data_IF_859062700556
#
_entry.id   IF_859062700556
#
_cell.length_a   1.000
_cell.length_b   1.000
_cell.length_c   1.000
_cell.angle_alpha   90.00
_cell.angle_beta   90.00
_cell.angle_gamma   90.00
#
_symmetry.space_group_name_H-M   'P 1'
#
loop_
_entity.id
_entity.type
_entity.pdbx_description
1 polymer ?
#
# COMPACT_ATOMS: atom_id res chain seq x y z
N UNK A 1 -29.01 3.57 -7.70
CA UNK A 1 -28.41 3.66 -6.19
C UNK A 1 -26.90 3.32 -6.10
N UNK A 2 -26.12 3.84 -5.86
CA UNK A 2 -24.64 3.30 -5.61
C UNK A 2 -24.52 2.55 -4.66
N UNK A 3 -23.90 1.41 -4.70
CA UNK A 3 -23.70 0.95 -3.66
C UNK A 3 -22.86 1.65 -2.29
N UNK A 4 -22.24 2.92 -3.10
CA UNK A 4 -21.24 4.17 -2.11
C UNK A 4 -22.49 4.87 -0.97
N UNK A 5 -23.66 4.69 -1.59
CA UNK A 5 -24.53 5.54 -0.99
C UNK A 5 -25.42 4.57 0.42
N UNK A 6 -25.37 3.41 -0.18
CA UNK A 6 -25.82 2.33 0.73
C UNK A 6 -25.37 1.82 1.93
N UNK A 7 -24.19 2.70 2.29
CA UNK A 7 -23.52 1.68 3.31
C UNK A 7 -24.17 3.12 4.82
N UNK A 8 -25.39 3.05 4.68
CA UNK A 8 -26.12 4.03 5.42
C UNK A 8 -26.73 3.08 6.98
N UNK A 9 -26.59 1.25 5.99
CA UNK A 9 -27.08 0.13 6.87
C UNK A 9 -25.64 0.05 8.15
N UNK A 10 -24.39 0.42 7.51
CA UNK A 10 -23.35 -0.07 8.83
C UNK A 10 -23.32 1.13 9.98
N UNK A 11 -23.94 2.04 9.63
CA UNK A 11 -24.56 2.93 11.10
C UNK A 11 -25.51 2.87 11.40
N UNK A 12 -26.36 1.93 11.25
CA UNK A 12 -27.72 1.17 11.80
C UNK A 12 -27.54 0.00 12.82
N UNK A 13 -29.13 -0.43 13.64
CA UNK A 13 -28.78 -1.75 14.24
C UNK A 13 -28.58 -3.01 12.86
N UNK A 14 -28.78 -2.62 12.14
CA UNK A 14 -28.77 -3.52 10.81
C UNK A 14 -27.34 -4.07 11.00
N UNK A 15 -26.24 -3.23 11.33
CA UNK A 15 -24.82 -4.01 11.00
C UNK A 15 -24.45 -5.16 11.04
N UNK A 16 -24.92 -5.72 12.04
CA UNK A 16 -24.17 -7.26 12.27
C UNK A 16 -24.90 -7.93 11.02
N UNK A 17 -26.07 -8.16 10.71
CA UNK A 17 -26.80 -8.52 9.75
C UNK A 17 -25.90 -8.82 8.63
N UNK A 18 -25.69 -7.48 8.50
CA UNK A 18 -24.51 -6.53 6.92
C UNK A 18 -23.29 -7.36 7.19
N UNK A 19 -22.85 -7.21 8.06
CA UNK A 19 -21.17 -7.94 8.15
C UNK A 19 -21.43 -9.44 8.19
N UNK A 20 -21.69 -10.09 8.86
CA UNK A 20 -22.05 -11.46 8.25
C UNK A 20 -22.79 -12.03 7.10
N UNK A 21 -23.63 -11.25 6.04
CA UNK A 21 -23.82 -11.53 4.61
C UNK A 21 -22.74 -10.89 3.92
N UNK A 22 -22.85 -9.82 4.17
CA UNK A 22 -21.90 -9.50 3.22
C UNK A 22 -20.20 -9.38 3.11
N UNK A 23 -19.91 -9.34 4.30
CA UNK A 23 -18.55 -9.67 4.32
C UNK A 23 -17.70 -10.44 4.16
N UNK A 24 -18.08 -11.94 4.30
CA UNK A 24 -17.96 -13.69 3.50
C UNK A 24 -17.97 -13.13 1.83
N UNK A 25 -19.00 -12.40 1.52
CA UNK A 25 -19.19 -12.15 -0.14
C UNK A 25 -18.30 -11.54 -0.49
N UNK A 26 -17.52 -10.23 -0.08
CA UNK A 26 -16.84 -9.55 -0.72
C UNK A 26 -15.29 -10.25 -0.34
N UNK A 27 -14.89 -11.13 0.76
CA UNK A 27 -13.68 -11.69 0.75
C UNK A 27 -13.72 -13.04 0.04
N UNK A 28 -14.91 -13.42 -0.44
CA UNK A 28 -15.06 -14.77 -1.74
C UNK A 28 -14.84 -13.51 -2.92
N UNK A 29 -15.30 -12.47 -3.00
CA UNK A 29 -14.91 -11.51 -4.14
C UNK A 29 -13.51 -11.36 -4.97
N UNK A 30 -13.10 -11.03 -3.83
CA UNK A 30 -12.03 -10.71 -3.99
C UNK A 30 -10.57 -11.72 -4.18
N UNK A 31 -10.60 -12.80 -3.22
CA UNK A 31 -10.07 -13.73 -3.06
C UNK A 31 -10.14 -14.89 -4.31
N UNK A 32 -11.41 -15.35 -4.37
CA UNK A 32 -11.99 -16.86 -5.43
C UNK A 32 -12.49 -16.43 -6.61
N UNK A 33 -13.36 -15.21 -6.55
CA UNK A 33 -14.73 -15.20 -7.86
C UNK A 33 -13.52 -14.33 -8.81
N UNK A 34 -12.37 -13.46 -8.13
CA UNK A 34 -11.91 -12.61 -9.01
C UNK A 34 -10.13 -12.85 -8.85
N UNK A 35 -9.80 -12.16 -10.00
CA UNK A 35 -8.31 -12.42 -9.95
C UNK A 35 -7.76 -10.96 -9.76
N UNK A 36 -6.48 -10.79 -9.11
CA UNK A 36 -5.81 -9.79 -9.31
C UNK A 36 -5.43 -9.01 -10.46
N UNK A 37 -6.36 -7.62 -10.75
CA UNK A 37 -5.96 -6.93 -12.23
C UNK A 37 -5.00 -5.76 -12.31
N UNK A 38 -4.35 -5.23 -13.58
CA UNK A 38 -3.70 -4.48 -13.59
C UNK A 38 -3.38 -3.65 -14.99
N UNK A 39 -4.61 -3.40 -15.53
CA UNK A 39 -5.47 -2.67 -16.38
C UNK A 39 -6.79 -2.54 -15.95
N UNK A 40 -7.12 -1.13 -16.23
CA UNK A 40 -8.54 -0.67 -16.14
C UNK A 40 -9.52 -1.47 -16.85
N UNK A 41 -10.14 -2.33 -16.46
CA UNK A 41 -11.45 -3.01 -16.83
C UNK A 41 -12.26 -2.90 -15.88
N UNK A 42 -13.87 -3.88 -16.22
CA UNK A 42 -14.61 -4.28 -15.16
C UNK A 42 -14.42 -4.68 -13.92
N UNK A 43 -13.94 -5.67 -14.28
CA UNK A 43 -12.75 -6.87 -12.96
C UNK A 43 -12.46 -5.61 -12.05
N UNK A 44 -11.59 -5.32 -12.47
CA UNK A 44 -10.67 -4.46 -11.80
C UNK A 44 -11.76 -3.25 -10.72
N UNK A 45 -12.72 -2.41 -11.19
CA UNK A 45 -13.40 -1.64 -10.90
C UNK A 45 -14.29 -2.79 -10.08
N UNK A 46 -14.71 -3.56 -10.17
CA UNK A 46 -15.63 -4.89 -9.16
C UNK A 46 -14.77 -4.18 -8.08
N UNK A 47 -13.51 -5.05 -8.05
CA UNK A 47 -12.76 -4.92 -7.45
C UNK A 47 -12.46 -3.51 -6.02
N UNK A 48 -12.02 -2.56 -7.06
CA UNK A 48 -11.80 -1.09 -6.00
C UNK A 48 -13.09 -0.98 -5.41
N UNK A 49 -14.42 -1.29 -6.12
CA UNK A 49 -15.36 -0.98 -5.59
C UNK A 49 -15.44 -1.86 -4.01
N UNK A 50 -15.49 -2.84 -4.07
CA UNK A 50 -15.35 -3.95 -3.05
C UNK A 50 -14.26 -3.77 -1.74
N UNK A 51 -13.04 -3.24 -2.30
CA UNK A 51 -12.58 -2.91 -1.23
C UNK A 51 -12.57 -1.33 -0.25
N UNK A 52 -12.87 -0.29 -1.34
CA UNK A 52 -13.53 0.74 -1.04
C UNK A 52 -14.89 1.06 0.07
N UNK A 53 -15.47 -0.71 -0.21
CA UNK A 53 -16.36 -0.80 1.22
C UNK A 53 -15.94 -0.77 2.27
N UNK A 54 -14.99 -1.65 2.01
CA UNK A 54 -14.64 -2.36 3.09
C UNK A 54 -13.74 -1.43 3.67
N UNK A 55 -12.74 -0.66 3.19
CA UNK A 55 -12.54 0.71 4.07
C UNK A 55 -13.60 1.77 4.69
N UNK A 56 -14.90 1.66 4.54
CA UNK A 56 -15.99 2.64 4.73
C UNK A 56 -16.53 1.79 6.20
N UNK A 57 -16.15 0.88 6.37
CA UNK A 57 -16.82 -0.28 7.59
C UNK A 57 -16.28 0.63 9.05
N UNK A 58 -17.44 0.56 9.67
CA UNK A 58 -17.40 1.42 11.03
C UNK A 58 -16.66 0.37 11.71
N UNK A 59 -15.42 1.31 12.44
CA UNK A 59 -14.80 0.23 13.68
C UNK A 59 -15.49 0.37 15.35
N UNK A 60 -16.80 -0.65 15.19
CA UNK A 60 -17.26 -0.76 16.50
C UNK A 60 -16.86 -1.86 16.76
N UNK A 61 -17.33 -2.46 18.03
CA UNK A 61 -17.31 -3.65 18.99
C UNK A 61 -17.89 -4.39 18.23
N UNK A 62 -19.20 -4.55 17.34
CA UNK A 62 -19.53 -5.01 16.53
C UNK A 62 -18.75 -5.77 15.29
N UNK A 63 -17.93 -4.94 14.56
CA UNK A 63 -17.12 -5.56 13.55
C UNK A 63 -16.01 -6.58 14.46
N UNK A 64 -15.89 -6.37 15.84
CA UNK A 64 -14.55 -7.48 16.37
C UNK A 64 -14.62 -8.91 16.04
N UNK A 65 -15.63 -9.80 16.03
CA UNK A 65 -15.66 -11.19 15.47
C UNK A 65 -14.95 -11.50 13.32
N UNK A 66 -15.22 -10.28 13.38
CA UNK A 66 -14.86 -10.20 11.83
C UNK A 66 -13.27 -9.73 11.43
N UNK A 67 -12.79 -9.23 12.58
CA UNK A 67 -11.33 -8.10 12.07
C UNK A 67 -10.31 -9.16 11.69
N UNK A 68 -9.97 -10.12 12.27
CA UNK A 68 -9.25 -10.96 11.67
C UNK A 68 -9.08 -11.44 10.12
N UNK A 69 -10.36 -12.01 9.55
CA UNK A 69 -10.40 -12.30 8.52
C UNK A 69 -10.49 -11.08 7.69
N UNK A 70 -10.71 -9.88 8.09
CA UNK A 70 -10.71 -8.53 7.24
C UNK A 70 -9.65 -8.32 7.28
N UNK A 71 -8.61 -8.34 8.03
CA UNK A 71 -7.04 -7.76 7.55
C UNK A 71 -6.08 -8.95 7.14
N UNK A 72 -6.84 -9.80 7.00
CA UNK A 72 -5.78 -11.36 6.18
C UNK A 72 -6.28 -11.28 4.50
N UNK A 73 -7.51 -10.39 4.48
CA UNK A 73 -8.33 -10.62 2.99
C UNK A 73 -7.36 -8.88 2.61
N UNK A 74 -7.27 -7.83 3.19
CA UNK A 74 -6.62 -6.69 2.77
C UNK A 74 -5.13 -6.94 2.95
N UNK A 75 -4.57 -7.97 3.66
CA UNK A 75 -3.10 -8.72 3.60
C UNK A 75 -2.62 -9.33 2.19
N UNK A 76 -4.00 -9.39 1.84
CA UNK A 76 -3.50 -10.67 0.98
C UNK A 76 -3.72 -9.28 -0.54
N UNK A 77 -4.57 -8.51 -0.71
CA UNK A 77 -5.14 -7.74 -1.68
C UNK A 77 -3.86 -6.83 -1.36
N UNK A 78 -3.32 -6.41 -0.46
CA UNK A 78 -1.92 -5.17 -0.44
C UNK A 78 -0.52 -5.74 -1.21
N UNK A 79 -0.87 -7.09 -1.08
CA UNK A 79 0.37 -8.02 -1.76
C UNK A 79 0.38 -8.51 -2.83
N UNK A 80 -1.07 -8.84 -3.32
CA UNK A 80 -0.90 -9.50 -4.51
C UNK A 80 -1.42 -8.67 -5.47
N UNK A 81 -2.21 -7.59 -5.43
CA UNK A 81 -3.02 -6.58 -6.29
C UNK A 81 -2.26 -5.41 -6.84
N UNK A 82 -3.14 -4.52 -7.50
CA UNK A 82 -2.73 -3.34 -8.17
C UNK A 82 -2.63 -2.41 -7.20
N UNK A 83 -1.43 -1.41 -7.43
CA UNK A 83 -1.66 0.20 -6.53
C UNK A 83 -2.99 0.88 -5.59
N UNK A 84 -3.98 0.84 -6.79
CA UNK A 84 -4.89 1.33 -6.07
C UNK A 84 -5.99 1.14 -5.41
N UNK A 85 -6.21 -0.57 -5.44
CA UNK A 85 -6.10 -1.02 -4.54
C UNK A 85 -5.79 -1.47 -2.73
N UNK A 86 -4.36 -1.73 -3.36
CA UNK A 86 -3.55 -1.85 -2.31
C UNK A 86 -3.25 -0.21 -1.46
N UNK A 87 -3.44 0.81 -2.12
CA UNK A 87 -3.29 1.86 -0.99
C UNK A 87 -4.73 2.10 -0.28
N UNK A 88 -5.34 1.42 -0.41
CA UNK A 88 -7.02 1.33 0.40
C UNK A 88 -6.84 0.53 1.04
N UNK A 89 -6.50 -0.73 0.88
CA UNK A 89 -5.39 -1.90 1.69
C UNK A 89 -5.05 -1.42 3.00
N UNK A 90 -3.67 -0.70 2.83
CA UNK A 90 -2.74 -0.23 3.60
C UNK A 90 -3.52 0.62 4.83
N UNK A 91 -4.50 1.21 4.55
CA UNK A 91 -5.71 2.09 5.21
C UNK A 91 -6.50 1.42 6.16
N UNK A 92 -6.89 0.36 5.46
CA UNK A 92 -7.73 -0.56 6.47
C UNK A 92 -6.71 -1.42 6.88
N UNK A 93 -5.66 -2.01 6.86
CA UNK A 93 -4.65 -2.39 8.07
C UNK A 93 -4.02 -1.59 8.77
N UNK A 94 -3.95 -0.74 8.52
CA UNK A 94 -3.58 0.75 9.87
C UNK A 94 -4.28 0.93 10.51
N UNK A 95 -5.98 1.02 10.13
CA UNK A 95 -6.88 1.38 11.08
C UNK A 95 -7.61 -0.19 12.04
N UNK A 96 -7.16 -1.16 11.29
CA UNK A 96 -7.48 -2.18 12.21
C UNK A 96 -6.78 -2.38 13.41
N UNK A 97 -5.58 -2.06 13.07
CA UNK A 97 -4.08 -2.41 13.76
C UNK A 97 -3.94 -1.38 15.10
N UNK A 98 -4.95 -0.11 14.46
CA UNK A 98 -5.23 0.19 15.67
C UNK A 98 -6.55 0.69 16.74
N UNK A 99 -7.50 0.05 16.23
CA UNK A 99 -8.56 0.26 16.83
C UNK A 99 -8.84 -1.26 17.65
N UNK A 100 -8.20 -2.31 16.95
CA UNK A 100 -8.34 -3.62 18.01
C UNK A 100 -7.35 -4.84 18.02
N UNK A 101 -6.75 -3.55 19.48
CA UNK A 101 -5.97 -3.94 20.19
C UNK A 101 -6.53 -5.38 21.30
N UNK A 102 -5.64 -6.41 21.65
CA UNK A 102 -4.49 -7.20 21.21
C UNK A 102 -4.84 -7.93 20.51
N UNK A 103 -6.22 -8.02 20.06
CA UNK A 103 -6.70 -8.99 19.15
C UNK A 103 -5.92 -9.28 17.38
N UNK A 104 -5.24 -8.35 16.85
CA UNK A 104 -4.65 -8.14 15.92
C UNK A 104 -3.12 -8.52 15.60
N UNK A 105 -2.40 -8.58 17.18
CA UNK A 105 -0.93 -8.21 17.59
C UNK A 105 -0.39 -9.40 16.55
N UNK A 106 -0.99 -10.64 16.00
CA UNK A 106 0.18 -11.86 15.37
C UNK A 106 0.12 -11.34 14.29
N UNK A 107 -0.99 -10.19 13.48
CA UNK A 107 -0.99 -9.94 12.21
C UNK A 107 0.37 -8.28 11.77
N UNK A 108 0.52 -8.26 12.67
CA UNK A 108 1.43 -6.88 12.69
C UNK A 108 3.20 -7.74 11.76
N UNK A 109 3.68 -8.81 12.42
CA UNK A 109 5.07 -9.19 12.07
C UNK A 109 4.62 -9.14 9.94
N UNK A 110 3.64 -10.43 9.85
CA UNK A 110 3.06 -10.42 8.72
C UNK A 110 3.23 -8.52 7.86
N UNK A 111 2.90 -7.53 8.15
CA UNK A 111 2.85 -6.81 7.59
C UNK A 111 4.22 -6.26 7.79
N UNK A 112 5.10 -6.22 8.61
CA UNK A 112 6.27 -5.58 8.63
C UNK A 112 7.29 -6.83 7.23
N UNK A 113 7.05 -7.50 7.80
CA UNK A 113 8.04 -8.60 6.59
C UNK A 113 7.15 -8.31 5.09
N UNK A 114 6.41 -7.43 4.74
CA UNK A 114 5.78 -6.76 2.87
C UNK A 114 6.79 -5.63 3.17
N UNK A 115 6.34 -5.22 4.41
CA UNK A 115 7.41 -3.56 4.48
C UNK A 115 8.67 -3.74 3.98
N UNK A 116 9.52 -4.92 4.80
CA UNK A 116 11.31 -5.22 4.19
C UNK A 116 11.01 -5.37 2.99
N UNK A 117 9.71 -6.63 2.65
CA UNK A 117 10.22 -7.32 0.86
C UNK A 117 10.31 -5.75 -0.18
N UNK A 118 9.21 -4.75 0.42
CA UNK A 118 9.22 -3.75 -0.34
C UNK A 118 10.72 -3.05 -0.61
N UNK A 119 10.96 -2.93 0.46
CA UNK A 119 12.42 -1.99 0.36
C UNK A 119 13.54 -2.80 -0.02
N UNK A 120 13.40 -4.22 -0.07
CA UNK A 120 14.89 -4.79 -0.52
C UNK A 120 14.26 -4.53 -1.99
N UNK A 121 13.43 -4.73 -2.39
CA UNK A 121 13.18 -5.08 -3.68
C UNK A 121 13.36 -3.37 -4.48
N UNK A 122 13.29 -2.45 -3.58
CA UNK A 122 13.15 -0.83 -4.14
C UNK A 122 14.37 -0.59 -5.05
N UNK A 123 15.19 -0.98 -5.29
CA UNK A 123 16.38 -0.95 -6.39
C UNK A 123 15.68 -1.55 -7.77
N UNK A 124 14.96 -2.71 -7.94
CA UNK A 124 14.16 -3.28 -8.93
C UNK A 124 13.42 -2.32 -9.35
N UNK A 125 12.36 -1.60 -8.19
CA UNK A 125 11.37 -1.09 -8.25
C UNK A 125 11.91 0.12 -9.57
N UNK A 126 12.74 0.83 -9.30
CA UNK A 126 13.48 2.14 -9.48
C UNK A 126 13.40 1.14 -11.31
N UNK A 127 14.34 0.37 -11.68
CA UNK A 127 14.81 0.14 -12.81
C UNK A 127 13.92 -0.31 -13.60
N UNK A 128 12.68 -1.14 -13.02
CA UNK A 128 11.62 -1.10 -13.84
C UNK A 128 10.62 0.40 -14.56
N UNK A 129 10.21 1.43 -13.78
CA UNK A 129 10.37 2.29 -14.15
C UNK A 129 11.66 3.25 -14.94
N UNK A 130 12.34 3.51 -14.72
CA UNK A 130 13.28 4.28 -15.61
C UNK A 130 14.42 3.25 -16.74
N UNK A 131 14.67 2.73 -16.41
CA UNK A 131 15.61 1.47 -17.09
C UNK A 131 15.18 1.04 -18.36
N UNK A 132 13.48 0.69 -18.45
CA UNK A 132 13.17 -0.56 -19.14
C UNK A 132 12.73 0.36 -20.55
N UNK A 133 12.41 2.03 -19.85
CA UNK A 133 11.96 2.76 -21.09
C UNK A 133 12.74 3.11 -22.40
N UNK A 134 14.10 2.83 -22.33
CA UNK A 134 15.34 2.97 -23.23
C UNK A 134 15.07 2.45 -24.66
N UNK A 135 14.23 1.10 -24.64
CA UNK A 135 14.14 0.56 -25.81
C UNK A 135 13.31 1.13 -26.98
N UNK A 136 12.11 2.00 -26.21
CA UNK A 136 10.76 2.24 -27.50
C UNK A 136 11.18 3.45 -27.89
N UNK A 137 12.35 4.13 -28.27
CA UNK A 137 12.66 5.47 -28.81
C UNK A 137 13.20 5.11 -30.55
N UNK A 138 13.08 4.14 -31.03
CA UNK A 138 13.22 4.29 -32.67
C UNK A 138 11.75 4.20 -33.58
N UNK A 139 11.71 5.18 -34.16
CA UNK A 139 11.41 5.14 -35.72
C UNK A 139 9.59 5.14 -35.20
N UNK A 140 9.33 6.92 -35.07
CA UNK A 140 7.93 7.55 -35.79
C UNK A 140 7.92 8.92 -36.27
N UNK A 141 7.91 9.10 -37.77
CA UNK A 141 8.27 10.67 -37.91
C UNK A 141 7.04 11.78 -37.22
N UNK A 142 7.01 12.95 -37.38
CA UNK A 142 6.55 13.63 -36.90
C UNK A 142 5.00 14.43 -38.26
N UNK A 143 4.29 14.44 -38.03
CA UNK A 143 2.97 15.14 -39.17
C UNK A 143 1.53 15.59 -38.01
N UNK A 144 1.42 16.69 -38.37
CA UNK A 144 0.36 17.85 -37.66
C UNK A 144 -0.78 17.47 -37.32
N UNK A 145 -0.90 18.33 -36.20
CA UNK A 145 -2.22 18.92 -35.38
C UNK A 145 -3.59 18.23 -36.18
N UNK A 146 -4.72 18.11 -35.94
CA UNK A 146 -5.76 18.81 -35.35
C UNK A 146 -6.41 18.64 -33.86
N UNK A 147 -7.12 19.87 -33.62
CA UNK A 147 -7.70 19.56 -32.12
C UNK A 147 -9.37 19.39 -32.05
N UNK A 148 -9.63 18.63 -31.11
CA UNK A 148 -11.01 19.15 -29.91
C UNK A 148 -11.25 18.29 -28.81
N UNK A 149 -11.14 18.71 -27.76
CA UNK A 149 -12.24 18.26 -26.66
C UNK A 149 -12.26 16.77 -25.82
N UNK A 150 -12.71 17.28 -24.72
CA UNK A 150 -13.01 16.33 -23.51
C UNK A 150 -12.34 15.71 -22.47
N UNK A 151 -12.33 16.06 -21.75
CA UNK A 151 -12.20 14.98 -20.10
C UNK A 151 -10.97 13.95 -20.04
N UNK A 152 -10.42 14.38 -19.15
CA UNK A 152 -9.58 13.73 -18.25
C UNK A 152 -8.56 13.99 -17.26
N UNK A 153 -8.72 14.99 -16.68
CA UNK A 153 -7.88 14.95 -15.65
C UNK A 153 -8.17 13.50 -14.71
N UNK A 154 -7.21 13.23 -13.90
CA UNK A 154 -7.26 11.61 -13.09
C UNK A 154 -6.80 10.39 -13.56
N UNK A 155 -5.49 10.02 -13.40
CA UNK A 155 -5.29 8.64 -12.93
C UNK A 155 -3.96 8.62 -13.72
N UNK A 156 -3.02 9.64 -12.37
CA UNK A 156 -1.59 9.20 -12.03
C UNK A 156 -0.85 7.82 -12.12
N UNK A 157 -0.78 7.11 -12.86
CA UNK A 157 -0.64 5.61 -11.32
C UNK A 157 -0.36 4.22 -12.79
N UNK A 158 -0.29 4.62 -13.84
CA UNK A 158 -0.41 3.79 -15.48
C UNK A 158 0.76 3.75 -15.61
N UNK A 159 1.92 2.76 -15.81
CA UNK A 159 2.68 2.85 -16.71
C UNK A 159 2.53 2.67 -18.31
N UNK A 160 2.92 3.30 -18.80
CA UNK A 160 2.60 3.50 -20.50
C UNK A 160 2.01 2.45 -21.49
N UNK A 161 0.39 2.55 -21.62
CA UNK A 161 -0.53 2.27 -22.26
C UNK A 161 -1.55 1.38 -21.45
N UNK A 162 -1.85 2.13 -19.90
CA UNK A 162 -2.98 1.99 -19.20
C UNK A 162 -2.49 0.83 -18.44
N UNK A 163 -1.71 0.51 -18.09
CA UNK A 163 -1.21 -0.90 -16.87
C UNK A 163 -1.11 0.03 -15.75
N UNK A 164 -1.88 -0.81 -14.82
CA UNK A 164 -1.58 0.03 -13.41
C UNK A 164 -0.64 -1.23 -12.75
N UNK A 165 0.33 -0.59 -11.78
CA UNK A 165 1.77 -0.95 -11.29
C UNK A 165 0.98 -2.04 -9.82
N UNK A 166 1.75 -2.96 -10.00
CA UNK A 166 1.63 -3.92 -9.12
C UNK A 166 2.08 -3.32 -7.65
N UNK A 167 1.27 -3.57 -6.57
CA UNK A 167 1.27 -2.90 -4.61
C UNK A 167 2.54 -2.59 -4.08
N UNK A 168 3.36 -4.29 -4.58
CA UNK A 168 4.39 -4.42 -4.46
C UNK A 168 5.86 -3.78 -5.39
N UNK A 169 5.35 -2.70 -6.48
CA UNK A 169 6.27 -1.77 -7.29
C UNK A 169 5.90 -0.29 -7.08
N UNK A 170 4.97 -0.27 -6.23
CA UNK A 170 4.96 1.01 -6.05
C UNK A 170 5.36 2.04 -5.12
N UNK A 171 5.50 3.30 -5.70
CA UNK A 171 6.52 4.22 -4.63
C UNK A 171 5.10 5.23 -3.74
N UNK A 172 4.32 4.83 -3.87
CA UNK A 172 2.85 5.53 -3.00
C UNK A 172 3.36 4.49 -1.98
N UNK A 173 2.94 3.26 -2.00
CA UNK A 173 2.71 1.99 -0.87
C UNK A 173 4.40 2.27 -0.46
N UNK A 174 5.00 2.65 -0.32
CA UNK A 174 6.24 2.95 -0.53
C UNK A 174 6.62 4.08 0.67
N UNK A 175 6.00 5.16 0.07
CA UNK A 175 5.86 6.23 0.99
C UNK A 175 4.95 6.33 2.47
N UNK A 176 3.78 5.75 2.20
CA UNK A 176 2.91 5.22 3.20
C UNK A 176 3.54 4.12 4.27
N UNK A 177 4.11 3.49 4.07
CA UNK A 177 4.81 2.63 4.86
C UNK A 177 5.30 3.00 5.97
N UNK A 178 6.84 3.76 6.14
CA UNK A 178 7.06 4.82 7.20
C UNK A 178 6.04 4.80 8.53
N UNK A 179 4.94 5.61 7.90
CA UNK A 179 4.75 6.34 8.92
C UNK A 179 3.75 4.77 9.61
N UNK A 180 2.80 4.17 9.12
CA UNK A 180 2.28 3.00 9.49
C UNK A 180 3.32 1.69 10.78
N UNK A 181 4.33 1.73 9.91
CA UNK A 181 5.58 1.08 10.65
C UNK A 181 6.03 1.74 12.10
N UNK A 182 6.38 2.85 12.14
CA UNK A 182 6.47 4.19 13.24
C UNK A 182 5.45 3.86 14.41
N UNK A 183 4.05 3.50 14.07
CA UNK A 183 2.88 3.83 14.67
C UNK A 183 3.07 2.81 15.46
N UNK A 184 2.96 0.89 14.16
CA UNK A 184 3.27 -0.37 15.32
C UNK A 184 4.19 -0.32 16.09
N UNK A 185 5.56 0.04 16.13
CA UNK A 185 6.85 0.07 17.04
C UNK A 185 6.05 1.18 18.22
N UNK A 186 5.63 2.41 17.96
CA UNK A 186 4.87 2.99 19.32
C UNK A 186 3.96 1.95 20.19
N UNK A 187 2.81 1.07 19.61
CA UNK A 187 2.00 0.34 20.03
C UNK A 187 2.93 -1.07 20.53
N UNK A 188 3.71 -1.56 19.76
CA UNK A 188 3.79 -3.36 19.84
C UNK A 188 5.51 -2.91 20.27
N UNK A 189 5.78 -2.43 21.43
CA UNK A 189 7.19 -1.73 21.92
C UNK A 189 8.35 -2.94 21.95
N UNK A 190 7.44 -4.27 22.30
CA UNK A 190 8.38 -5.61 21.98
C UNK A 190 8.57 -6.02 20.18
N UNK A 191 7.99 -5.68 19.36
CA UNK A 191 8.67 -5.94 17.91
C UNK A 191 9.62 -5.12 18.10
N UNK A 192 9.96 -3.85 18.20
CA UNK A 192 11.43 -2.87 17.95
C UNK A 192 12.38 -3.81 18.05
N UNK A 193 12.68 -4.41 19.35
CA UNK A 193 14.08 -4.91 19.30
C UNK A 193 14.43 -6.24 17.94
N UNK A 194 13.25 -6.59 17.68
CA UNK A 194 13.45 -7.72 16.70
C UNK A 194 13.72 -7.08 15.20
N UNK A 195 12.81 -5.70 15.08
CA UNK A 195 12.48 -5.52 13.64
C UNK A 195 13.30 -4.48 13.18
N UNK A 196 13.73 -3.30 14.26
CA UNK A 196 14.62 -2.26 13.80
C UNK A 196 16.12 -2.77 13.01
N UNK A 197 16.55 -3.75 14.27
CA UNK A 197 18.19 -3.93 13.23
C UNK A 197 17.71 -4.30 11.45
N UNK A 198 16.96 -4.78 11.07
CA UNK A 198 16.73 -5.61 10.09
C UNK A 198 16.18 -4.42 9.14
N UNK A 199 15.19 -3.85 9.69
CA UNK A 199 14.27 -2.80 8.26
C UNK A 199 15.09 -1.38 8.63
N UNK A 200 15.98 -1.07 9.19
CA UNK A 200 16.75 0.20 9.53
C UNK A 200 17.77 0.30 8.41
N UNK A 201 18.44 -1.13 8.19
CA UNK A 201 19.57 -1.40 6.93
C UNK A 201 18.73 -1.33 5.00
N UNK A 202 17.74 -1.33 5.69
CA UNK A 202 17.22 -1.55 4.10
C UNK A 202 16.35 -0.22 3.70
N UNK A 203 15.73 0.22 4.29
CA UNK A 203 15.41 1.97 4.36
C UNK A 203 16.58 2.79 3.83
N UNK A 204 17.48 2.76 4.78
CA UNK A 204 18.87 3.21 4.23
C UNK A 204 19.49 3.08 2.81
N UNK A 205 19.77 1.67 2.73
CA UNK A 205 19.65 1.06 1.25
C UNK A 205 18.78 1.72 0.24
N UNK A 206 17.60 1.78 0.04
CA UNK A 206 16.25 2.19 -0.45
C UNK A 206 16.65 3.77 -0.82
N UNK A 207 17.29 4.47 0.53
CA UNK A 207 17.28 5.87 -0.01
C UNK A 207 18.83 6.53 -0.57
N UNK A 208 19.56 5.17 -0.32
CA UNK A 208 21.05 5.74 -1.38
C UNK A 208 20.80 5.17 -2.51
N UNK A 209 19.76 4.62 -3.27
CA UNK A 209 19.63 4.32 -4.48
C UNK A 209 19.20 5.63 -5.35
N UNK A 210 20.02 6.02 -6.36
CA UNK A 210 20.28 6.93 -7.24
C UNK A 210 19.03 7.15 -7.88
N UNK A 211 18.05 7.95 -8.95
CA UNK A 211 17.47 8.18 -9.49
C UNK A 211 18.08 8.65 -10.83
N UNK A 212 17.07 8.49 -12.00
CA UNK A 212 17.82 8.97 -12.86
C UNK A 212 18.80 10.19 -13.37
N UNK A 213 19.35 10.71 -14.01
CA UNK A 213 20.05 11.96 -13.77
C UNK A 213 19.58 12.75 -15.35
N UNK A 214 18.41 12.09 -15.75
CA UNK A 214 17.47 12.58 -17.29
C UNK A 214 16.38 12.25 -16.91
N UNK A 215 14.82 12.47 -16.62
CA UNK A 215 13.57 12.38 -16.48
C UNK A 215 13.06 13.33 -17.91
N UNK A 216 12.63 12.02 -18.61
CA UNK A 216 11.10 12.56 -19.64
C UNK A 216 10.31 13.07 -19.23
N UNK A 217 9.85 14.06 -19.38
CA UNK A 217 8.46 14.91 -19.59
C UNK A 217 7.35 13.70 -18.64
N UNK A 218 7.33 12.41 -19.31
CA UNK A 218 6.86 11.15 -19.39
C UNK A 218 6.35 10.54 -18.03
N UNK A 219 7.79 10.47 -17.63
CA UNK A 219 7.80 9.79 -16.30
C UNK A 219 8.13 10.95 -15.13
N UNK A 220 7.79 11.67 -15.00
CA UNK A 220 7.82 13.07 -14.49
C UNK A 220 7.30 12.96 -12.97
N UNK A 221 5.99 12.20 -12.87
CA UNK A 221 5.14 11.89 -11.95
C UNK A 221 6.03 10.62 -11.23
N UNK A 222 6.18 9.81 -11.75
CA UNK A 222 7.21 8.47 -11.14
C UNK A 222 8.24 9.53 -10.38
N UNK A 223 9.05 9.93 -11.07
CA UNK A 223 10.31 10.43 -10.37
C UNK A 223 9.46 11.24 -9.33
N UNK A 224 8.55 12.19 -9.16
CA UNK A 224 8.04 13.00 -7.64
C UNK A 224 7.90 11.94 -6.70
N UNK A 225 7.24 10.71 -7.30
CA UNK A 225 6.65 9.72 -6.24
C UNK A 225 7.80 9.15 -5.34
N UNK A 226 8.96 8.34 -6.90
CA UNK A 226 10.21 8.00 -6.17
C UNK A 226 10.73 9.12 -4.94
N UNK A 227 10.65 10.64 -5.26
CA UNK A 227 11.79 11.74 -4.87
C UNK A 227 10.81 11.26 -2.83
N UNK A 228 9.10 11.39 -3.01
CA UNK A 228 8.65 11.69 -2.06
C UNK A 228 8.54 9.85 -1.08
N UNK A 229 9.09 8.98 -1.52
CA UNK A 229 9.62 8.03 -0.91
C UNK A 229 10.37 7.89 -0.22
N UNK A 230 11.28 8.32 -0.84
CA UNK A 230 13.12 8.21 -0.42
C UNK A 230 12.75 9.87 0.83
N UNK A 231 12.32 10.39 0.80
CA UNK A 231 11.81 11.75 1.68
C UNK A 231 11.17 10.79 3.08
N UNK A 232 9.76 10.27 2.67
CA UNK A 232 9.63 9.38 4.09
C UNK A 232 10.25 8.57 4.65
N UNK A 233 10.94 7.65 3.78
CA UNK A 233 11.92 6.64 4.42
C UNK A 233 13.21 7.00 5.21
N UNK A 234 13.26 8.53 4.82
CA UNK A 234 14.73 9.29 5.37
C UNK A 234 13.79 9.95 6.79
N UNK A 235 12.92 10.32 6.74
CA UNK A 235 12.08 10.74 8.38
C UNK A 235 12.13 9.56 9.00
N UNK A 236 11.62 8.31 8.26
CA UNK A 236 11.31 7.17 9.09
C UNK A 236 12.30 6.49 10.08
N UNK A 237 13.50 6.43 9.09
CA UNK A 237 14.58 5.87 9.55
C UNK A 237 15.05 6.81 11.01
N UNK A 238 15.19 8.28 10.86
CA UNK A 238 15.08 9.09 11.76
C UNK A 238 14.46 8.74 13.01
N UNK A 239 13.01 8.45 13.04
CA UNK A 239 12.44 8.44 13.90
C UNK A 239 12.68 6.52 14.42
N UNK A 240 13.17 5.47 13.15
CA UNK A 240 13.38 4.43 13.89
C UNK A 240 14.38 4.04 14.98
N UNK A 241 15.74 5.00 14.81
CA UNK A 241 16.60 5.57 15.96
C UNK A 241 16.10 5.71 17.20
N UNK A 242 15.57 7.26 17.02
CA UNK A 242 14.70 7.51 18.24
C UNK A 242 14.37 6.69 19.13
N UNK A 243 12.56 6.04 18.52
CA UNK A 243 12.30 4.83 19.29
C UNK A 243 13.34 4.05 19.92
N UNK A 244 14.32 3.37 18.65
CA UNK A 244 14.98 2.16 19.70
C UNK A 244 16.26 2.83 20.33
N UNK A 245 16.50 4.37 20.59
CA UNK A 245 17.36 4.28 21.77
C UNK A 245 16.20 4.88 23.08
N UNK A 246 15.09 5.21 23.02
CA UNK A 246 13.93 5.01 24.27
C UNK A 246 13.93 3.85 24.77
N UNK A 247 14.24 2.57 24.45
CA UNK A 247 13.92 1.08 24.45
C UNK A 247 15.12 0.98 25.91
N UNK A 248 14.66 0.96 27.07
CA UNK A 248 16.02 0.46 28.44
C UNK A 248 17.00 -0.33 27.73
N UNK A 249 18.15 -0.22 28.52
CA UNK A 249 19.50 -0.73 27.98
C UNK A 249 19.18 -2.64 28.16
N UNK A 250 18.81 -3.04 29.27
CA UNK A 250 18.40 -4.56 29.23
C UNK A 250 17.44 -5.02 28.69
N UNK A 251 16.89 -4.61 27.79
CA UNK A 251 16.04 -4.65 27.04
C UNK A 251 17.11 -4.65 25.11
N UNK A 252 17.61 -3.94 25.30
CA UNK A 252 19.06 -4.40 23.82
C UNK A 252 19.47 -5.52 23.64
N UNK A 253 19.12 -6.24 22.33
CA UNK A 253 20.12 -7.49 21.77
C UNK A 253 21.59 -6.72 22.13
N UNK A 254 22.39 -7.82 22.91
CA UNK A 254 24.14 -8.21 22.42
C UNK A 254 24.04 -7.54 21.19
N UNK A 255 24.46 -7.07 20.48
CA UNK A 255 25.46 -6.98 19.37
C UNK A 255 26.73 -7.79 19.36
N UNK A 256 26.87 -9.29 19.19
CA UNK A 256 27.97 -9.51 19.30
C UNK A 256 28.26 -9.63 17.51
#
# INVERSE_FOLDING_TARGET
MDVRDSLEIAHTAGYLNFLKCYLRAFSVILLQITKPQFVDNPEQKLRNIVVEILNRLPHSEVLRPFVQDLLKVSMQVLTTDNEENGLICIRIIFDLLRNFRPTLENEVQPFLDFVCKIYQNFRMTISHFFDNTSVAVEDVKPMEISTSSDQGLLSAGHVGNGQLNPSTRSFKIVTESPLVVIFLFQLYSRLVQTNIPHLLPLMVAAISVPGPDKVPPRLKTNFIELKSAQVKMTYGSTEFVSIFRLIPEGRKPLFS
#
